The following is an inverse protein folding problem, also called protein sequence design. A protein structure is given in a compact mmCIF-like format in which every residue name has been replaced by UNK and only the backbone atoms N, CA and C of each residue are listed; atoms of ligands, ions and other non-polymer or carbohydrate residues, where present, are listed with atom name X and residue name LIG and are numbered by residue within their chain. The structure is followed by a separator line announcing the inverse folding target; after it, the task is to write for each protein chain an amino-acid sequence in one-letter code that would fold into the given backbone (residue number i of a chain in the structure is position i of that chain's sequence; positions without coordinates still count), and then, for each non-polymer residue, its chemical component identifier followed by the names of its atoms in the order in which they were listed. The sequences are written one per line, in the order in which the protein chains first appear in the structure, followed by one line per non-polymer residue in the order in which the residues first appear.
data_IF_567113324952
#
_entry.id   IF_567113324952
#
_cell.length_a   1.000
_cell.length_b   1.000
_cell.length_c   1.000
_cell.angle_alpha   90.00
_cell.angle_beta   90.00
_cell.angle_gamma   90.00
#
_symmetry.space_group_name_H-M   'P 1'
#
loop_
_entity.id
_entity.type
_entity.pdbx_description
1 polymer ?
#
# COMPACT_ATOMS: atom_id res chain seq x y z
N UNK A 1 -4.22 -14.62 -14.48
CA UNK A 1 -3.39 -13.54 -14.46
C UNK A 1 -3.15 -13.92 -15.69
N UNK A 2 -2.94 -13.27 -16.94
CA UNK A 2 -2.82 -13.62 -18.31
C UNK A 2 -1.74 -12.16 -18.64
N UNK A 3 -0.15 -12.36 -18.64
CA UNK A 3 0.91 -11.54 -19.05
C UNK A 3 0.13 -11.35 -20.48
N UNK A 4 0.31 -9.96 -21.30
CA UNK A 4 -0.20 -9.61 -22.62
C UNK A 4 1.51 -9.93 -23.22
N UNK A 5 1.42 -10.35 -24.88
CA UNK A 5 2.41 -10.09 -25.46
C UNK A 5 3.24 -9.21 -25.37
N UNK A 6 2.81 -7.56 -24.85
CA UNK A 6 3.34 -6.57 -24.64
C UNK A 6 3.77 -6.23 -22.93
N UNK A 7 3.68 -7.36 -22.47
CA UNK A 7 4.54 -7.89 -20.79
C UNK A 7 3.38 -6.56 -20.14
N UNK A 8 2.36 -5.94 -20.39
CA UNK A 8 1.44 -5.73 -19.45
C UNK A 8 0.35 -7.03 -18.70
N UNK A 9 0.30 -7.01 -17.72
CA UNK A 9 -1.00 -7.54 -16.80
C UNK A 9 -2.18 -7.28 -17.05
N UNK A 10 -2.66 -7.88 -17.02
CA UNK A 10 -4.42 -7.24 -17.22
C UNK A 10 -5.23 -8.24 -16.36
N UNK A 11 -6.48 -7.55 -16.03
CA UNK A 11 -7.21 -8.33 -15.09
C UNK A 11 -8.35 -7.84 -15.86
N UNK A 12 -9.37 -8.86 -16.15
CA UNK A 12 -10.28 -8.79 -16.78
C UNK A 12 -11.22 -8.78 -15.61
N UNK A 13 -12.76 -7.81 -15.90
CA UNK A 13 -14.22 -7.38 -15.25
C UNK A 13 -14.13 -8.39 -14.44
N UNK A 14 -15.05 -8.41 -13.31
CA UNK A 14 -15.72 -9.64 -12.53
C UNK A 14 -14.85 -11.11 -11.97
N UNK A 15 -13.54 -10.93 -12.67
CA UNK A 15 -12.41 -11.52 -11.71
C UNK A 15 -12.25 -11.56 -10.57
N UNK A 16 -11.72 -12.15 -9.76
CA UNK A 16 -11.67 -12.97 -8.72
C UNK A 16 -9.93 -12.97 -8.33
N UNK A 17 -9.15 -12.15 -7.49
CA UNK A 17 -7.96 -12.20 -6.92
C UNK A 17 -8.00 -12.66 -5.63
N UNK A 18 -7.06 -12.99 -5.10
CA UNK A 18 -5.42 -13.00 -3.48
C UNK A 18 -4.60 -12.50 -3.76
N UNK A 19 -4.29 -11.56 -2.76
CA UNK A 19 -2.98 -11.22 -2.68
C UNK A 19 -2.17 -12.11 -1.74
N UNK A 20 -0.82 -12.70 -2.22
CA UNK A 20 -0.36 -13.31 -1.05
C UNK A 20 1.13 -12.91 -1.00
N UNK A 21 1.38 -12.51 -0.04
CA UNK A 21 2.42 -11.60 0.70
C UNK A 21 3.86 -12.86 1.53
N UNK A 22 4.88 -12.44 0.81
CA UNK A 22 6.11 -13.22 1.35
C UNK A 22 7.61 -12.33 1.70
N UNK A 23 7.80 -12.46 2.78
CA UNK A 23 9.11 -12.16 3.13
C UNK A 23 10.43 -12.78 2.70
N UNK A 24 11.02 -12.05 1.72
CA UNK A 24 12.09 -12.65 1.50
C UNK A 24 13.35 -12.01 2.03
N UNK A 25 13.06 -11.18 3.54
CA UNK A 25 14.09 -10.61 4.67
C UNK A 25 14.77 -11.38 5.40
N UNK A 26 15.41 -11.05 6.36
CA UNK A 26 15.86 -11.76 7.51
C UNK A 26 15.51 -11.10 8.66
N UNK A 27 14.74 -10.30 8.58
CA UNK A 27 13.94 -9.30 9.76
C UNK A 27 12.57 -9.41 9.77
N UNK A 28 11.50 -9.43 10.31
CA UNK A 28 10.34 -9.19 10.42
C UNK A 28 9.78 -7.78 9.94
N UNK A 29 9.17 -7.99 9.09
CA UNK A 29 8.40 -6.63 8.35
C UNK A 29 6.95 -6.79 8.86
N UNK A 30 6.77 -5.75 8.91
CA UNK A 30 5.12 -5.41 8.63
C UNK A 30 5.09 -4.56 7.68
N UNK A 31 3.78 -4.96 6.88
CA UNK A 31 3.28 -4.41 5.52
C UNK A 31 1.56 -3.65 5.44
N UNK A 32 1.54 -2.74 4.13
CA UNK A 32 0.50 -1.90 3.81
C UNK A 32 0.45 -2.31 2.80
N UNK A 33 -0.97 -2.44 2.39
CA UNK A 33 -1.74 -2.63 1.01
C UNK A 33 -2.32 -1.66 0.53
N UNK A 34 -1.59 -1.20 -0.83
CA UNK A 34 -3.01 0.20 -1.36
C UNK A 34 -2.98 -0.30 -2.85
N UNK A 35 -4.53 0.17 -3.07
CA UNK A 35 -5.11 0.25 -4.22
C UNK A 35 -4.83 1.01 -4.90
N UNK A 36 -4.52 2.20 -5.93
CA UNK A 36 -4.48 3.55 -6.48
C UNK A 36 -5.47 2.89 -7.81
N UNK A 37 -6.28 3.37 -8.12
CA UNK A 37 -7.58 3.05 -9.20
C UNK A 37 -7.37 3.65 -10.37
N UNK A 38 -8.15 3.54 -11.55
CA UNK A 38 -7.58 4.24 -12.46
C UNK A 38 -8.17 5.68 -12.81
N UNK A 39 -9.67 6.10 -11.77
CA UNK A 39 -9.18 7.31 -11.77
C UNK A 39 -9.15 8.20 -10.83
N UNK A 40 -7.56 7.67 -9.53
CA UNK A 40 -6.91 8.22 -9.18
C UNK A 40 -7.22 8.11 -7.48
N UNK A 41 -8.40 7.37 -7.15
CA UNK A 41 -8.65 7.03 -5.75
C UNK A 41 -7.85 6.32 -5.18
N UNK A 42 -7.41 6.44 -4.31
CA UNK A 42 -6.37 5.62 -3.28
C UNK A 42 -6.78 5.21 -2.20
N UNK A 43 -7.39 3.55 -2.05
CA UNK A 43 -7.71 2.85 -1.11
C UNK A 43 -6.79 2.31 -0.28
N UNK A 44 -6.85 1.94 0.66
CA UNK A 44 -5.74 1.02 1.89
C UNK A 44 -6.93 -0.24 1.90
N UNK A 45 -6.08 -1.11 1.85
CA UNK A 45 -6.72 -2.30 1.06
C UNK A 45 -6.62 -3.32 2.55
N UNK A 46 -5.23 -3.15 3.20
CA UNK A 46 -4.38 -3.61 4.66
C UNK A 46 -3.45 -2.32 4.79
N UNK A 47 -3.31 -2.32 6.68
CA UNK A 47 -4.56 -2.89 7.21
C UNK A 47 -5.89 -2.24 7.40
N UNK A 48 -7.35 -3.13 7.53
CA UNK A 48 -8.28 -2.87 6.83
C UNK A 48 -9.08 -2.28 8.74
N UNK A 49 -10.59 -2.44 8.37
CA UNK A 49 -11.09 -1.56 9.80
C UNK A 49 -11.42 -2.22 10.77
N UNK A 50 -11.09 -3.99 10.33
CA UNK A 50 -10.97 -4.90 11.17
C UNK A 50 -9.04 -6.18 11.79
N UNK A 51 -8.38 -5.32 11.56
CA UNK A 51 -7.36 -5.31 11.49
C UNK A 51 -6.26 -4.18 11.69
N UNK A 52 -5.51 -4.78 12.78
CA UNK A 52 -4.22 -3.37 13.06
C UNK A 52 -3.04 -3.55 12.27
N UNK A 53 -2.21 -2.72 12.18
CA UNK A 53 -0.68 -2.25 11.63
C UNK A 53 0.17 -3.33 11.93
N UNK A 54 -0.19 -3.72 13.37
CA UNK A 54 0.83 -4.97 14.24
C UNK A 54 0.44 -6.49 13.78
N UNK A 55 -0.84 -6.17 13.47
CA UNK A 55 -1.11 -7.75 12.74
C UNK A 55 -1.08 -8.29 11.54
N UNK A 56 -0.37 -7.15 11.05
CA UNK A 56 0.32 -6.87 9.46
C UNK A 56 1.39 -7.61 9.40
N UNK A 57 2.20 -8.28 10.07
CA UNK A 57 3.56 -8.74 10.37
C UNK A 57 4.02 -9.70 9.86
N UNK A 58 4.72 -9.86 9.09
CA UNK A 58 5.05 -11.09 7.98
C UNK A 58 6.70 -12.02 8.90
N UNK A 59 6.98 -12.64 9.10
CA UNK A 59 8.29 -13.13 9.67
C UNK A 59 9.45 -13.56 8.69
N UNK A 60 10.47 -13.37 8.70
CA UNK A 60 11.49 -13.70 7.89
C UNK A 60 10.84 -15.37 7.22
N UNK A 61 11.14 -15.43 5.89
CA UNK A 61 10.67 -16.58 5.10
C UNK A 61 9.07 -17.32 5.31
N UNK A 62 8.08 -16.03 5.80
CA UNK A 62 6.79 -16.51 6.06
C UNK A 62 6.25 -15.98 4.72
N UNK A 63 5.23 -17.10 4.31
CA UNK A 63 4.14 -16.64 3.55
C UNK A 63 2.54 -16.48 4.14
N UNK A 64 1.94 -15.34 3.91
CA UNK A 64 0.73 -15.33 4.56
C UNK A 64 -0.48 -14.86 3.24
N UNK A 65 -1.14 -16.07 2.98
CA UNK A 65 -2.50 -15.72 2.15
C UNK A 65 -3.44 -14.87 3.15
N UNK A 66 -3.61 -13.80 2.01
CA UNK A 66 -4.31 -12.52 2.73
C UNK A 66 -6.27 -13.64 2.22
N UNK A 67 -6.73 -13.72 3.64
CA UNK A 67 -8.15 -14.32 3.60
C UNK A 67 -9.52 -13.97 3.15
N UNK A 68 -8.78 -12.69 2.26
CA UNK A 68 -9.73 -11.48 1.54
C UNK A 68 -9.78 -12.05 -0.15
N UNK A 69 -10.95 -12.06 -0.43
CA UNK A 69 -11.22 -12.34 -2.09
C UNK A 69 -11.46 -11.15 -2.35
N UNK A 70 -10.60 -10.40 -3.32
CA UNK A 70 -11.09 -8.88 -4.37
C UNK A 70 -11.75 -9.62 -5.63
N UNK A 71 -12.35 -8.27 -5.87
CA UNK A 71 -13.13 -8.87 -7.26
C UNK A 71 -12.85 -7.67 -7.99
N UNK A 72 -12.64 -8.01 -9.43
CA UNK A 72 -12.53 -6.77 -9.99
C UNK A 72 -13.44 -6.00 -10.64
N UNK A 73 -13.49 -4.70 -10.25
CA UNK A 73 -14.60 -3.48 -10.61
C UNK A 73 -14.19 -2.72 -11.69
N UNK A 74 -15.29 -1.80 -11.71
CA UNK A 74 -14.85 -0.51 -12.42
C UNK A 74 -14.48 0.59 -11.39
N UNK A 75 -13.57 1.73 -11.64
CA UNK A 75 -13.83 1.83 -13.60
C UNK A 75 -12.88 1.19 -14.07
N UNK A 76 -12.94 0.90 -15.55
CA UNK A 76 -11.51 0.45 -16.49
C UNK A 76 -10.21 1.27 -16.44
N UNK A 77 -9.26 0.49 -17.08
CA UNK A 77 -8.26 1.43 -17.15
C UNK A 77 -6.64 0.94 -15.97
N UNK A 78 -6.05 1.81 -16.12
CA UNK A 78 -4.93 1.66 -15.00
C UNK A 78 -5.10 1.14 -14.01
N UNK A 79 -4.81 0.35 -12.95
CA UNK A 79 -4.77 0.40 -11.75
C UNK A 79 -3.22 -0.35 -11.14
N UNK A 80 -2.75 0.31 -9.83
CA UNK A 80 -1.52 0.49 -9.85
C UNK A 80 -1.66 -0.43 -7.86
N UNK A 81 -1.55 -1.25 -7.64
CA UNK A 81 -1.01 -2.06 -6.05
C UNK A 81 0.45 -1.70 -5.63
N UNK A 82 0.04 -1.24 -4.61
CA UNK A 82 1.06 -0.75 -4.27
C UNK A 82 1.27 -1.83 -2.52
N UNK A 83 2.95 -1.92 -2.31
CA UNK A 83 2.93 -2.92 -0.81
C UNK A 83 4.11 -2.42 -0.49
N UNK A 84 4.01 -1.06 0.54
CA UNK A 84 4.81 -0.72 1.70
C UNK A 84 4.99 -1.03 2.66
N UNK A 85 6.27 -2.18 2.81
CA UNK A 85 7.31 -2.50 3.84
C UNK A 85 8.05 -2.01 4.49
N UNK A 86 7.84 -1.89 6.10
CA UNK A 86 8.68 -1.60 6.80
C UNK A 86 9.24 -2.09 8.48
N UNK A 87 10.21 -1.74 8.83
CA UNK A 87 11.23 -2.85 10.57
C UNK A 87 9.75 -2.33 11.05
N UNK A 88 8.63 -1.17 11.02
CA UNK A 88 7.73 -0.84 12.44
C UNK A 88 6.42 -1.30 11.26
N UNK A 89 5.65 -0.87 12.48
CA UNK A 89 4.26 -1.42 12.56
C UNK A 89 3.71 0.54 11.41
N UNK A 90 2.82 -0.04 10.25
CA UNK A 90 2.89 1.46 9.47
C UNK A 90 1.16 1.49 9.05
N UNK A 91 0.55 2.55 9.64
CA UNK A 91 -0.84 2.56 9.54
C UNK A 91 -1.00 3.97 8.76
N UNK A 92 -1.20 3.81 7.22
CA UNK A 92 -1.47 4.74 6.13
C UNK A 92 -3.31 5.44 6.79
N UNK A 93 -4.05 4.63 7.43
CA UNK A 93 -5.42 5.09 7.02
C UNK A 93 -5.29 6.39 8.00
N UNK A 94 -4.73 6.85 9.14
CA UNK A 94 -4.39 7.59 10.05
C UNK A 94 -4.26 9.27 9.18
N UNK A 95 -3.24 9.10 8.50
CA UNK A 95 -2.74 10.31 7.66
C UNK A 95 -4.20 10.65 6.76
N UNK A 96 -4.98 10.23 6.07
CA UNK A 96 -6.31 10.58 5.46
C UNK A 96 -7.31 11.73 6.28
N UNK A 97 -7.12 11.05 8.04
CA UNK A 97 -8.16 11.61 8.76
C UNK A 97 -7.68 12.07 9.98
N UNK A 98 -7.09 13.37 9.89
CA UNK A 98 -6.87 14.72 10.77
C UNK A 98 -6.87 14.26 12.26
N UNK A 99 -6.36 13.22 12.81
CA UNK A 99 -6.45 13.03 14.29
C UNK A 99 -4.97 11.96 14.87
N UNK A 100 -3.67 13.00 15.06
CA UNK A 100 -2.69 12.80 15.66
C UNK A 100 -2.84 11.65 16.92
N UNK A 101 -2.15 10.71 16.52
CA UNK A 101 -2.28 9.29 17.41
C UNK A 101 -0.98 9.33 17.77
N UNK A 102 -0.25 9.32 19.37
CA UNK A 102 1.03 9.50 19.87
C UNK A 102 1.62 8.70 19.37
N UNK A 103 1.50 7.48 18.63
CA UNK A 103 2.21 6.22 18.21
C UNK A 103 2.26 6.32 16.55
N UNK A 104 2.83 7.58 15.74
CA UNK A 104 2.66 7.16 14.65
C UNK A 104 3.88 7.01 14.35
N UNK A 105 4.01 6.23 13.11
CA UNK A 105 5.78 5.85 12.58
C UNK A 105 5.86 7.30 11.87
N UNK A 106 7.36 7.39 11.68
CA UNK A 106 8.48 7.72 10.92
C UNK A 106 7.65 8.68 9.28
N UNK A 107 7.39 7.22 8.64
CA UNK A 107 6.84 7.28 7.72
C UNK A 107 5.43 8.02 7.66
N UNK A 108 4.66 8.15 8.49
CA UNK A 108 3.29 8.41 8.81
C UNK A 108 2.89 9.48 9.08
N UNK A 109 4.23 10.42 9.81
CA UNK A 109 4.69 12.16 10.01
C UNK A 109 5.28 12.53 8.80
N UNK A 110 6.00 11.70 7.95
CA UNK A 110 6.18 12.41 6.51
C UNK A 110 5.36 12.39 5.79
N UNK A 111 3.93 11.47 5.51
CA UNK A 111 3.37 11.46 4.70
C UNK A 111 2.31 12.89 5.54
N UNK A 112 2.05 12.88 6.37
CA UNK A 112 1.64 14.03 7.11
C UNK A 112 1.69 15.71 6.20
N UNK A 113 3.45 15.54 6.39
CA UNK A 113 3.63 16.70 6.02
C UNK A 113 3.61 17.17 4.53
N UNK A 114 3.33 16.16 3.49
CA UNK A 114 2.98 16.07 2.84
C UNK A 114 1.79 16.69 2.06
N UNK A 115 0.26 16.53 3.14
CA UNK A 115 -0.84 17.18 3.08
C UNK A 115 -0.89 18.50 3.69
N UNK A 116 -0.15 18.70 4.52
CA UNK A 116 -0.50 19.94 5.30
C UNK A 116 0.33 21.05 4.61
N UNK A 117 1.07 20.72 3.06
CA UNK A 117 2.09 21.67 2.41
C UNK A 117 1.07 22.45 1.29
N UNK A 118 0.05 22.53 1.39
CA UNK A 118 -1.37 22.86 0.35
C UNK A 118 -0.97 24.11 0.19
N UNK A 119 -0.31 24.83 1.31
CA UNK A 119 -0.51 26.72 1.12
C UNK A 119 1.57 26.78 1.01
N UNK A 120 1.77 26.57 -0.55
CA UNK A 120 2.95 27.17 -0.96
C UNK A 120 3.99 26.87 -0.49
N UNK A 121 4.60 25.53 -1.04
CA UNK A 121 5.81 25.47 -1.95
C UNK A 121 5.90 24.15 -2.42
N UNK A 122 6.68 24.60 -3.35
CA UNK A 122 6.44 22.84 -4.09
C UNK A 122 8.08 21.82 -4.21
N UNK A 123 8.59 22.29 -2.94
CA UNK A 123 9.33 21.29 -2.40
C UNK A 123 10.06 21.10 -0.96
N UNK A 124 9.45 20.27 -0.33
CA UNK A 124 9.55 20.37 1.44
C UNK A 124 11.17 21.11 1.79
N UNK A 125 10.70 21.93 2.72
CA UNK A 125 11.97 22.68 2.76
C UNK A 125 12.92 22.64 3.92
N UNK A 126 12.39 21.34 4.82
CA UNK A 126 13.00 20.83 5.72
C UNK A 126 13.19 19.14 5.41
N UNK A 127 14.16 18.53 5.30
CA UNK A 127 14.05 16.97 4.91
C UNK A 127 13.76 16.19 6.42
N UNK A 128 12.92 15.11 6.34
CA UNK A 128 12.70 14.84 7.55
C UNK A 128 13.69 13.32 7.07
N UNK A 129 14.63 13.24 8.01
CA UNK A 129 15.17 11.90 8.08
C UNK A 129 14.02 10.62 8.87
N UNK A 130 14.04 9.67 7.83
CA UNK A 130 13.08 8.74 8.73
C UNK A 130 13.97 7.81 8.84
N UNK A 131 14.34 6.83 9.88
CA UNK A 131 14.96 5.90 11.15
C UNK A 131 14.65 4.98 10.41
N UNK A 132 13.68 4.86 9.62
CA UNK A 132 12.75 3.48 9.07
C UNK A 132 13.30 2.49 8.19
N UNK A 133 13.83 1.31 7.80
CA UNK A 133 13.96 0.75 6.95
C UNK A 133 12.58 0.43 5.92
N UNK A 134 12.52 1.00 5.08
CA UNK A 134 11.31 1.02 4.51
C UNK A 134 11.68 0.41 2.57
N UNK A 135 10.73 -0.74 2.60
CA UNK A 135 10.69 -0.91 1.41
C UNK A 135 8.99 -0.46 0.25
N UNK A 136 9.53 -1.19 -0.86
CA UNK A 136 7.88 -0.44 -1.93
C UNK A 136 7.93 -1.25 -3.39
N UNK A 137 6.91 -2.43 -2.53
CA UNK A 137 6.83 -3.48 -3.77
C UNK A 137 5.39 -2.60 -4.52
N UNK A 138 5.67 -2.39 -6.02
CA UNK A 138 4.37 -2.09 -6.80
C UNK A 138 4.32 -2.77 -7.90
N UNK A 139 3.09 -2.71 -8.62
CA UNK A 139 2.41 -3.87 -9.35
C UNK A 139 1.50 -3.03 -10.14
N UNK A 140 1.24 -3.36 -11.61
CA UNK A 140 0.36 -2.90 -12.32
C UNK A 140 -0.50 -3.21 -13.49
N UNK A 141 -1.75 -3.38 -12.84
CA UNK A 141 -2.52 -3.77 -14.50
C UNK A 141 -3.55 -3.32 -15.04
N UNK A 142 -3.79 -3.65 -16.23
CA UNK A 142 -4.76 -2.96 -17.09
C UNK A 142 -6.73 -3.69 -16.71
N UNK A 143 -7.39 -2.64 -15.88
CA UNK A 143 -8.23 -3.64 -15.97
C UNK A 143 -9.52 -3.20 -17.40
N UNK A 144 -9.39 -4.87 -18.12
CA UNK A 144 -10.68 -4.20 -19.36
C UNK A 144 -11.56 -5.35 -19.16
N UNK A 145 -12.44 -5.66 -20.33
CA UNK A 145 -13.89 -6.32 -20.54
C UNK A 145 -13.28 -7.62 -20.69
#
# INVERSE_FOLDING_TARGET
MLAGIDGLKRLQLNTTFQFKVKNFGIHPAYFTLLDIQPDNLINILLPDNNTTPEEMRVLPDQEILIPIVFQVGYPLGNELFKLVAANKPIDLKTPLSIKSNKNESDFEQLFKCFEDNTNSNTRLKSPISIATDINIFSDTFIIEN
#
